data_IF_828676658892
#
_entry.id   IF_828676658892
#
_cell.length_a   1.000
_cell.length_b   1.000
_cell.length_c   1.000
_cell.angle_alpha   90.00
_cell.angle_beta   90.00
_cell.angle_gamma   90.00
#
_symmetry.space_group_name_H-M   'P 1'
#
loop_
_entity.id
_entity.type
_entity.pdbx_description
1 polymer ?
#
# COMPACT_ATOMS: atom_id res chain seq x y z
N UNK A 1 -2.77 3.58 10.03
CA UNK A 1 -4.04 4.70 9.20
C UNK A 1 -5.46 4.69 10.31
N UNK A 2 -5.92 5.49 10.63
CA UNK A 2 -7.49 5.29 11.28
C UNK A 2 -7.95 5.61 11.73
N UNK A 3 -9.49 5.71 11.46
CA UNK A 3 -10.46 6.24 11.72
C UNK A 3 -11.37 5.68 11.06
N UNK A 4 -11.73 4.65 10.12
CA UNK A 4 -12.70 4.28 9.68
C UNK A 4 -12.97 2.48 10.40
N UNK A 5 -13.90 2.82 10.85
CA UNK A 5 -13.46 0.93 11.87
C UNK A 5 -12.25 0.52 12.49
N UNK A 6 -11.68 1.01 13.53
CA UNK A 6 -10.82 1.34 14.14
C UNK A 6 -9.52 0.28 14.17
N UNK A 7 -8.09 0.13 13.92
CA UNK A 7 -7.85 -1.01 13.92
C UNK A 7 -6.98 -0.32 15.32
N UNK A 8 -6.85 -1.57 16.45
CA UNK A 8 -6.56 -1.27 17.63
C UNK A 8 -5.34 -2.38 17.78
N UNK A 9 -4.59 -2.06 18.99
CA UNK A 9 -3.19 -2.88 19.20
C UNK A 9 -3.62 -4.63 19.31
N UNK A 10 -4.80 -5.31 19.41
CA UNK A 10 -4.65 -6.45 19.20
C UNK A 10 -5.75 -6.98 18.19
N UNK A 11 -5.91 -5.68 16.96
CA UNK A 11 -6.52 -6.36 15.57
C UNK A 11 -5.05 -6.90 14.88
N UNK A 12 -4.40 -6.17 14.79
CA UNK A 12 -3.33 -6.37 13.92
C UNK A 12 -2.28 -7.34 13.98
N UNK A 13 -1.23 -7.94 12.63
CA UNK A 13 -0.31 -8.64 13.05
C UNK A 13 0.77 -8.13 12.43
N UNK A 14 2.15 -8.17 12.48
CA UNK A 14 2.97 -7.25 11.58
C UNK A 14 4.45 -8.58 11.85
N UNK A 15 4.90 -9.09 10.78
CA UNK A 15 6.19 -10.09 10.91
C UNK A 15 6.99 -9.63 9.85
N UNK A 16 7.91 -9.70 10.00
CA UNK A 16 9.30 -9.66 8.97
C UNK A 16 10.53 -11.05 9.27
N UNK A 17 10.03 -11.64 7.72
CA UNK A 17 11.29 -13.12 8.18
C UNK A 17 11.84 -12.98 7.02
N UNK A 18 13.67 -12.04 7.20
CA UNK A 18 14.29 -12.47 5.91
C UNK A 18 13.63 -11.05 4.74
N UNK A 19 13.04 -10.94 4.03
CA UNK A 19 12.79 -10.38 2.74
C UNK A 19 11.40 -10.06 2.54
N UNK A 20 10.74 -10.94 3.66
CA UNK A 20 9.28 -11.12 3.31
C UNK A 20 8.41 -10.19 5.11
N UNK A 21 7.46 -9.79 4.14
CA UNK A 21 6.67 -9.14 5.25
C UNK A 21 4.84 -9.90 5.26
N UNK A 22 4.47 -10.36 6.13
CA UNK A 22 3.29 -10.77 6.44
C UNK A 22 2.42 -9.69 7.11
N UNK A 23 1.65 -9.01 6.95
CA UNK A 23 0.71 -8.34 7.47
C UNK A 23 -0.87 -8.89 7.81
N UNK A 24 -1.62 -8.64 8.89
CA UNK A 24 -2.77 -9.49 9.04
C UNK A 24 -3.40 -8.29 9.84
N UNK A 25 -4.86 -8.33 9.46
CA UNK A 25 -5.89 -7.70 10.36
C UNK A 25 -7.21 -8.69 10.40
N UNK A 26 -7.74 -8.60 11.88
CA UNK A 26 -8.55 -9.36 12.78
C UNK A 26 -10.03 -8.35 12.73
N UNK A 27 -10.81 -8.84 13.11
CA UNK A 27 -12.09 -8.71 13.74
C UNK A 27 -12.82 -7.81 13.29
N UNK A 28 -12.55 -7.51 11.50
CA UNK A 28 -13.48 -6.92 10.66
C UNK A 28 -12.61 -5.30 10.99
N UNK A 29 -11.79 -4.94 11.64
CA UNK A 29 -11.52 -3.96 11.52
C UNK A 29 -10.64 -3.17 10.46
N UNK A 30 -11.00 -2.10 10.31
CA UNK A 30 -10.78 -0.83 9.14
C UNK A 30 -11.18 -1.08 7.91
N UNK A 31 -11.40 -0.15 6.95
CA UNK A 31 -11.71 -0.51 5.56
C UNK A 31 -11.45 0.82 4.94
N UNK A 32 -11.35 0.63 3.62
CA UNK A 32 -11.00 2.03 2.98
C UNK A 32 -12.61 2.57 2.25
N UNK A 33 -12.81 3.39 2.39
CA UNK A 33 -13.65 4.25 2.25
C UNK A 33 -13.73 5.70 1.74
N UNK A 34 -14.61 5.94 1.27
CA UNK A 34 -14.84 7.04 0.30
C UNK A 34 -14.01 8.26 0.75
N UNK A 35 -14.31 8.97 2.18
CA UNK A 35 -13.73 10.45 2.73
C UNK A 35 -12.63 9.75 3.73
N UNK A 36 -12.64 8.35 4.68
CA UNK A 36 -11.89 8.13 5.56
C UNK A 36 -11.42 6.42 5.62
N UNK A 37 -10.28 6.41 6.01
CA UNK A 37 -9.73 5.16 5.55
C UNK A 37 -9.41 4.79 7.30
N UNK A 38 -9.54 2.97 7.42
CA UNK A 38 -8.89 2.45 8.46
C UNK A 38 -7.79 1.24 7.69
N UNK A 39 -7.03 1.29 8.01
CA UNK A 39 -6.16 0.70 7.24
C UNK A 39 -4.94 0.29 8.47
N UNK A 40 -4.11 -1.10 7.96
CA UNK A 40 -2.89 -1.16 8.43
C UNK A 40 -1.74 -1.02 7.16
N UNK A 41 -0.65 -0.48 7.84
CA UNK A 41 0.16 -0.25 6.54
C UNK A 41 1.64 -0.47 6.74
N UNK A 42 2.46 -0.91 6.82
CA UNK A 42 3.95 -1.14 6.90
C UNK A 42 4.70 -0.19 5.70
N UNK A 43 5.25 0.77 5.86
CA UNK A 43 5.43 1.74 4.93
C UNK A 43 7.23 2.42 4.69
N UNK A 44 7.52 3.08 4.12
CA UNK A 44 9.02 3.58 3.88
C UNK A 44 8.36 5.18 3.77
N UNK A 45 8.94 6.42 4.23
CA UNK A 45 8.87 7.81 4.44
C UNK A 45 9.76 8.19 3.27
N UNK A 46 9.64 8.64 2.03
CA UNK A 46 10.30 8.96 0.69
C UNK A 46 9.73 10.91 0.96
N UNK A 47 10.62 11.46 0.41
CA UNK A 47 10.95 12.52 -0.15
C UNK A 47 9.67 12.79 -1.81
N UNK A 48 9.04 13.73 -1.16
CA UNK A 48 8.09 14.54 -2.03
C UNK A 48 8.84 14.41 -3.35
N UNK A 49 7.78 14.03 -4.46
CA UNK A 49 8.61 13.98 -5.57
C UNK A 49 9.68 12.84 -6.21
N UNK A 50 9.65 11.75 -5.34
CA UNK A 50 10.89 10.91 -5.46
C UNK A 50 10.44 10.16 -6.61
N UNK A 51 11.42 10.07 -7.79
CA UNK A 51 10.84 8.91 -8.67
C UNK A 51 10.90 7.79 -7.68
N UNK A 52 10.04 6.87 -8.19
CA UNK A 52 10.40 5.01 -7.33
C UNK A 52 9.59 4.34 -8.00
N UNK A 53 10.17 3.06 -8.00
CA UNK A 53 9.34 1.79 -8.37
C UNK A 53 9.10 0.56 -7.36
N UNK A 54 8.28 0.67 -6.55
CA UNK A 54 8.26 -0.52 -5.64
C UNK A 54 7.14 -1.84 -6.19
N UNK A 55 7.55 -2.93 -6.17
CA UNK A 55 7.31 -4.16 -6.32
C UNK A 55 7.17 -5.21 -5.39
N UNK A 56 6.18 -6.12 -5.74
CA UNK A 56 6.01 -7.38 -4.42
C UNK A 56 4.88 -8.17 -5.08
N UNK A 57 5.65 -9.67 -4.67
CA UNK A 57 4.17 -10.64 -5.21
C UNK A 57 3.85 -11.00 -3.47
N UNK A 58 2.13 -10.46 -3.64
CA UNK A 58 1.11 -10.50 -2.68
C UNK A 58 0.66 -11.95 -2.63
N UNK A 59 1.29 -13.23 -1.58
CA UNK A 59 0.58 -14.22 -1.08
C UNK A 59 -0.67 -13.92 -0.49
N UNK A 60 -1.74 -14.56 -0.29
CA UNK A 60 -3.06 -14.09 0.44
C UNK A 60 -2.86 -15.63 1.23
N UNK A 61 -2.64 -15.64 2.29
CA UNK A 61 -2.55 -16.77 3.25
C UNK A 61 -3.92 -16.71 3.86
N UNK A 62 -5.24 -15.58 4.13
CA UNK A 62 -6.43 -15.63 4.52
C UNK A 62 -7.12 -14.14 3.75
N UNK A 63 -8.22 -14.84 3.42
CA UNK A 63 -9.16 -13.42 3.01
C UNK A 63 -10.34 -13.40 3.48
N UNK A 64 -11.31 -12.79 4.25
CA UNK A 64 -12.30 -13.06 4.67
C UNK A 64 -13.56 -13.01 3.32
N UNK A 65 -14.23 -13.36 3.21
CA UNK A 65 -15.37 -13.32 2.53
C UNK A 65 -16.36 -11.85 2.41
N UNK A 66 -15.83 -10.55 2.66
CA UNK A 66 -16.21 -9.22 2.96
C UNK A 66 -16.06 -8.54 2.33
N UNK A 67 -16.65 -7.31 1.49
CA UNK A 67 -16.90 -6.47 0.62
C UNK A 67 -15.97 -5.47 0.64
N UNK A 68 -15.16 -5.09 1.99
CA UNK A 68 -14.38 -4.54 2.44
C UNK A 68 -13.16 -4.98 3.21
N UNK A 69 -12.72 -6.36 2.83
CA UNK A 69 -11.26 -6.63 2.67
C UNK A 69 -10.65 -6.48 1.73
N UNK A 70 -9.57 -5.60 1.69
CA UNK A 70 -8.38 -5.12 1.15
C UNK A 70 -7.15 -5.46 1.52
N UNK A 71 -6.16 -5.74 0.34
CA UNK A 71 -4.62 -5.85 0.62
C UNK A 71 -4.20 -5.20 -0.65
N UNK A 72 -2.62 -4.87 -0.95
CA UNK A 72 -1.87 -4.31 -1.82
C UNK A 72 -0.88 -2.92 -1.53
N UNK A 73 -0.44 -3.35 -2.25
CA UNK A 73 0.84 -1.37 -2.60
C UNK A 73 0.16 -0.48 -2.42
N UNK A 74 0.23 0.58 -1.73
CA UNK A 74 -0.21 2.07 -1.73
C UNK A 74 0.93 3.26 -1.61
N UNK A 75 0.54 4.21 -2.08
CA UNK A 75 1.51 5.57 -1.98
C UNK A 75 0.69 6.65 -1.20
N UNK A 76 0.78 7.34 -0.37
CA UNK A 76 -0.27 7.99 0.41
C UNK A 76 0.62 9.50 0.98
N UNK A 77 -0.08 11.02 0.82
CA UNK A 77 0.54 12.13 1.13
C UNK A 77 0.40 12.17 2.66
N UNK A 78 -0.22 11.60 3.57
CA UNK A 78 -0.20 11.31 4.93
C UNK A 78 -0.30 10.14 5.51
N UNK A 79 -0.25 10.04 6.60
CA UNK A 79 -0.44 8.57 7.97
C UNK A 79 -1.12 9.06 9.45
N UNK A 80 -2.01 9.36 9.18
CA UNK A 80 -2.86 8.98 10.78
C UNK A 80 -2.74 8.14 11.36
N UNK A 81 -2.56 8.27 12.57
CA UNK A 81 -2.88 7.35 13.39
C UNK A 81 -3.59 8.10 14.41
N UNK A 82 -4.53 8.95 14.28
CA UNK A 82 -5.25 9.47 15.61
C UNK A 82 -6.67 9.01 15.16
N UNK A 83 -7.55 8.05 15.72
CA UNK A 83 -8.47 7.17 15.21
C UNK A 83 -10.09 8.54 15.60
N UNK A 84 -9.57 9.37 16.31
CA UNK A 84 -10.75 10.49 16.72
C UNK A 84 -11.41 11.16 15.27
N UNK A 85 -10.07 11.31 14.34
CA UNK A 85 -10.53 12.05 13.15
C UNK A 85 -11.05 11.40 11.99
N UNK A 86 -12.18 12.12 11.54
CA UNK A 86 -13.54 11.96 11.04
C UNK A 86 -13.32 12.45 9.38
N UNK A 87 -12.42 13.39 9.49
CA UNK A 87 -12.44 14.44 8.17
C UNK A 87 -12.00 13.52 6.86
N UNK A 88 -11.73 14.31 5.86
CA UNK A 88 -11.09 13.56 4.36
C UNK A 88 -9.99 13.39 5.07
N UNK A 89 -8.90 12.19 5.26
CA UNK A 89 -7.17 11.91 4.80
C UNK A 89 -6.83 11.76 3.97
N UNK A 90 -5.97 13.11 3.25
CA UNK A 90 -4.56 12.41 2.68
C UNK A 90 -5.38 11.94 1.35
N UNK A 91 -4.85 12.14 0.09
CA UNK A 91 -4.72 11.56 -1.34
C UNK A 91 -4.16 10.09 -1.09
N UNK A 92 -4.49 9.41 -2.13
CA UNK A 92 -3.62 8.23 -2.02
C UNK A 92 -3.45 7.07 -3.66
N UNK A 93 -2.70 6.32 -3.97
CA UNK A 93 -3.19 5.32 -4.96
C UNK A 93 -2.53 3.98 -4.75
N UNK A 94 -3.48 3.09 -4.70
CA UNK A 94 -3.04 2.09 -4.50
C UNK A 94 -3.46 0.87 -5.19
N UNK A 95 -2.80 -0.11 -5.86
CA UNK A 95 -2.89 -1.34 -6.46
C UNK A 95 -2.60 -2.66 -5.39
N UNK A 96 -4.13 -3.29 -5.40
CA UNK A 96 -4.66 -4.51 -5.05
C UNK A 96 -6.22 -4.42 -4.71
N UNK A 97 -6.47 -5.75 -3.50
CA UNK A 97 -7.87 -5.19 -3.61
C UNK A 97 -8.44 -4.47 -3.04
N UNK A 98 -10.03 -4.23 -3.14
CA UNK A 98 -10.28 -3.41 -2.12
C UNK A 98 -11.98 -3.73 -1.81
N UNK A 99 -12.29 -4.81 -2.60
CA UNK A 99 -13.46 -5.75 -2.09
C UNK A 99 -13.21 -6.79 -2.92
N UNK A 100 -13.45 -7.82 -1.76
CA UNK A 100 -13.59 -9.20 -2.11
C UNK A 100 -12.48 -9.96 -2.94
N UNK A 101 -11.57 -9.71 -2.86
CA UNK A 101 -10.45 -10.03 -3.62
C UNK A 101 -10.06 -9.54 -4.86
N UNK A 102 -10.77 -8.93 -5.41
CA UNK A 102 -10.95 -8.24 -6.71
C UNK A 102 -10.01 -7.62 -6.94
N UNK A 103 -9.13 -7.73 -7.62
CA UNK A 103 -7.70 -7.07 -7.79
C UNK A 103 -8.09 -5.19 -8.66
N UNK A 104 -7.89 -4.39 -8.36
CA UNK A 104 -7.91 -3.21 -8.77
C UNK A 104 -6.96 -2.12 -8.75
N UNK A 105 -6.71 -1.52 -9.60
CA UNK A 105 -6.13 0.21 -9.50
C UNK A 105 -6.87 1.06 -9.15
N UNK A 106 -6.62 2.21 -7.98
CA UNK A 106 -7.40 2.73 -7.32
C UNK A 106 -7.19 3.98 -6.59
N UNK A 107 -7.88 5.13 -5.84
CA UNK A 107 -7.10 6.10 -5.33
C UNK A 107 -8.10 7.16 -5.11
N UNK A 108 -7.53 8.15 -4.26
CA UNK A 108 -8.34 9.37 -3.56
C UNK A 108 -7.62 10.66 -4.14
N UNK A 109 -8.46 11.40 -4.74
CA UNK A 109 -8.11 12.74 -4.96
C UNK A 109 -9.19 13.67 -4.04
N UNK A 110 -8.30 14.52 -3.36
CA UNK A 110 -9.19 15.67 -2.95
C UNK A 110 -10.85 15.11 -2.16
N UNK A 111 -10.45 14.11 -1.64
CA UNK A 111 -11.94 13.26 -1.27
C UNK A 111 -12.61 12.35 -2.03
N UNK A 112 -12.33 12.51 -3.08
CA UNK A 112 -13.04 11.94 -4.22
C UNK A 112 -12.38 10.17 -4.50
N UNK A 113 -12.99 9.34 -4.46
CA UNK A 113 -12.39 7.79 -5.16
C UNK A 113 -12.43 8.32 -6.41
N UNK A 114 -11.33 7.45 -7.14
CA UNK A 114 -11.33 6.73 -8.39
C UNK A 114 -10.94 5.43 -8.61
N UNK A 115 -11.59 4.94 -9.07
CA UNK A 115 -11.81 3.34 -9.67
C UNK A 115 -10.97 2.95 -11.12
N UNK A 116 -9.78 2.29 -11.09
CA UNK A 116 -9.21 1.94 -12.47
C UNK A 116 -10.61 0.95 -12.70
N UNK A 117 -10.19 0.43 -14.13
CA UNK A 117 -10.89 -0.64 -14.60
C UNK A 117 -10.93 -2.02 -13.39
N UNK A 118 -11.66 -2.59 -13.55
CA UNK A 118 -12.33 -3.17 -12.60
C UNK A 118 -11.87 -4.93 -12.74
N UNK A 119 -11.49 -5.23 -12.04
CA UNK A 119 -10.43 -6.65 -12.27
C UNK A 119 -11.55 -7.89 -12.51
N UNK A 120 -11.55 -8.61 -13.53
CA UNK A 120 -12.61 -9.64 -13.77
C UNK A 120 -11.61 -10.88 -13.09
N UNK A 121 -10.83 -11.00 -12.71
CA UNK A 121 -9.97 -11.96 -11.56
C UNK A 121 -9.95 -11.71 -10.37
N UNK A 122 -10.52 -12.87 -9.21
CA UNK A 122 -10.29 -12.46 -7.68
C UNK A 122 -9.43 -13.60 -7.31
N UNK A 123 -8.93 -12.88 -6.09
CA UNK A 123 -7.89 -14.11 -5.26
C UNK A 123 -8.18 -14.08 -4.32
N UNK A 124 -8.07 -15.38 -3.40
CA UNK A 124 -8.50 -16.21 -2.38
C UNK A 124 -7.30 -16.89 -1.47
N UNK A 125 -7.68 -17.02 -0.63
CA UNK A 125 -6.46 -17.89 0.16
C UNK A 125 -5.74 -19.00 -0.40
N UNK A 126 -4.50 -18.98 -0.68
CA UNK A 126 -3.50 -19.54 -1.33
C UNK A 126 -3.06 -19.06 -2.83
N UNK A 127 -3.56 -17.73 -3.01
CA UNK A 127 -3.29 -17.69 -4.86
C UNK A 127 -1.91 -16.47 -4.22
N UNK A 128 -1.72 -16.14 -5.31
CA UNK A 128 -0.09 -15.25 -5.32
C UNK A 128 -0.63 -14.37 -6.65
N UNK A 129 -0.31 -13.00 -6.96
CA UNK A 129 -0.30 -11.85 -7.45
C UNK A 129 0.94 -11.12 -7.25
N UNK A 130 1.35 -10.56 -8.87
CA UNK A 130 2.86 -9.48 -8.88
C UNK A 130 2.02 -8.22 -9.09
N UNK A 131 2.13 -7.43 -7.54
CA UNK A 131 1.84 -6.14 -7.60
C UNK A 131 3.05 -5.18 -8.28
N UNK A 132 3.08 -4.00 -8.74
CA UNK A 132 3.93 -2.87 -9.43
C UNK A 132 3.08 -1.62 -8.78
N UNK A 133 4.12 -0.52 -8.13
CA UNK A 133 3.76 0.92 -8.22
C UNK A 133 4.85 1.63 -8.73
N UNK A 134 4.43 2.50 -9.71
CA UNK A 134 5.62 3.10 -9.98
C UNK A 134 5.36 4.80 -9.62
N UNK A 135 6.26 5.65 -9.00
CA UNK A 135 5.20 6.88 -8.75
C UNK A 135 7.16 7.79 -9.59
N UNK A 136 6.14 8.99 -9.80
CA UNK A 136 7.19 10.19 -10.63
C UNK A 136 6.09 10.95 -10.05
N UNK A 137 7.02 12.43 -10.71
CA UNK A 137 6.65 13.63 -10.11
C UNK A 137 5.13 13.86 -10.40
N UNK A 138 5.09 13.26 -11.78
CA UNK A 138 3.87 13.90 -12.68
C UNK A 138 3.10 13.05 -12.28
N UNK A 139 2.89 11.87 -11.60
CA UNK A 139 1.92 10.98 -11.21
C UNK A 139 2.41 9.83 -10.77
N UNK A 140 1.36 8.97 -11.14
CA UNK A 140 1.29 7.23 -10.79
C UNK A 140 0.93 6.25 -11.67
N UNK A 141 2.14 5.14 -11.81
CA UNK A 141 1.70 3.84 -12.66
C UNK A 141 1.22 2.52 -11.54
N UNK A 142 -0.02 2.26 -11.84
CA UNK A 142 0.01 1.11 -11.30
C UNK A 142 -0.36 -0.40 -12.42
N UNK A 143 0.09 -1.49 -11.57
CA UNK A 143 0.47 -2.67 -12.28
C UNK A 143 -0.05 -3.82 -11.21
N UNK A 144 -0.72 -4.89 -12.19
CA UNK A 144 -0.89 -6.09 -11.96
C UNK A 144 -1.28 -7.15 -12.61
N UNK A 145 -0.78 -8.07 -12.35
CA UNK A 145 -0.47 -9.64 -12.79
C UNK A 145 0.28 -9.96 -13.44
N UNK A 146 0.67 -11.22 -13.63
CA UNK A 146 1.73 -11.86 -14.90
C UNK A 146 1.94 -10.78 -15.89
N UNK A 147 2.86 -10.65 -15.98
CA UNK A 147 3.45 -9.86 -17.52
C UNK A 147 2.62 -8.50 -17.19
N UNK A 148 2.67 -8.03 -16.45
CA UNK A 148 1.77 -6.45 -16.26
C UNK A 148 0.01 -6.80 -17.22
N UNK A 149 -0.43 -7.67 -16.71
CA UNK A 149 -2.08 -7.59 -17.23
C UNK A 149 -2.62 -6.19 -17.26
N UNK A 150 -2.75 -5.70 -16.48
CA UNK A 150 -3.36 -4.29 -16.33
C UNK A 150 -2.75 -3.13 -15.60
N UNK A 151 -2.72 -2.04 -16.85
CA UNK A 151 -2.28 -0.94 -16.25
C UNK A 151 -3.45 0.64 -15.96
N UNK A 152 -3.37 1.22 -15.06
CA UNK A 152 -3.63 2.29 -14.73
C UNK A 152 -2.73 3.65 -14.11
N UNK A 153 -2.82 4.94 -15.07
CA UNK A 153 -2.09 5.84 -14.48
C UNK A 153 -2.79 6.60 -13.63
N UNK A 154 -2.00 7.33 -12.70
CA UNK A 154 -3.10 8.70 -11.89
C UNK A 154 -1.90 9.78 -12.32
N UNK A 155 -2.75 10.91 -12.99
CA UNK A 155 -1.67 11.90 -13.20
C UNK A 155 -1.86 13.41 -12.13
N UNK A 156 -1.52 12.95 -10.65
CA UNK A 156 -1.73 14.20 -10.03
C UNK A 156 -0.35 13.28 -8.81
N UNK A 157 -0.25 14.52 -7.72
CA UNK A 157 1.06 13.95 -6.89
C UNK A 157 0.47 13.98 -5.05
N UNK A 158 0.91 13.36 -4.54
CA UNK A 158 0.71 13.07 -2.89
C UNK A 158 1.43 13.80 -2.38
N UNK A 159 0.56 15.65 -2.61
CA UNK A 159 1.17 16.69 -1.78
C UNK A 159 0.32 17.36 -0.97
N UNK A 160 -0.99 16.96 -1.12
CA UNK A 160 -2.01 17.65 -0.82
C UNK A 160 -2.07 18.13 0.79
N UNK A 161 -1.55 17.43 1.89
CA UNK A 161 -1.32 17.17 3.16
C UNK A 161 -0.21 17.10 3.38
N UNK A 162 1.27 16.26 3.31
CA UNK A 162 2.44 16.37 3.69
C UNK A 162 3.19 16.74 2.24
N UNK A 163 3.83 18.36 2.08
CA UNK A 163 3.94 18.35 1.34
C UNK A 163 5.53 18.13 0.85
N UNK A 164 6.25 17.49 1.76
CA UNK A 164 7.99 17.38 2.02
C UNK A 164 8.09 15.92 1.83
N UNK A 165 6.77 15.15 1.99
CA UNK A 165 7.14 13.48 2.20
C UNK A 165 6.20 12.77 1.66
N UNK A 166 6.54 11.32 0.62
CA UNK A 166 5.23 10.51 0.75
C UNK A 166 5.73 9.16 1.45
N UNK A 167 4.20 8.50 1.36
CA UNK A 167 4.33 7.06 2.59
C UNK A 167 4.20 5.80 1.68
N UNK A 168 5.11 5.44 1.35
CA UNK A 168 4.81 3.86 0.17
C UNK A 168 5.53 2.73 0.93
N UNK A 169 4.19 1.80 0.42
CA UNK A 169 4.39 0.70 0.98
C UNK A 169 3.11 -0.44 0.75
N UNK A 170 3.00 -1.29 1.72
CA UNK A 170 1.81 -2.46 1.90
C UNK A 170 0.79 -2.12 3.12
N UNK A 171 -0.35 -2.62 2.48
CA UNK A 171 -1.52 -2.74 3.62
C UNK A 171 -2.60 -3.60 3.44
N UNK A 172 -2.96 -3.71 5.26
CA UNK A 172 -4.28 -4.68 4.58
C UNK A 172 -5.18 -3.56 5.50
N UNK A 173 -6.56 -4.32 4.80
CA UNK A 173 -7.60 -3.94 5.95
C UNK A 173 -8.65 -5.30 5.91
N UNK A 174 -9.46 -5.03 7.21
CA UNK A 174 -10.40 -5.90 7.84
C UNK A 174 -9.44 -7.44 7.70
N UNK A 175 -10.52 -8.66 7.79
CA UNK A 175 -9.80 -10.14 8.05
C UNK A 175 -8.76 -10.53 6.93
N UNK A 176 -7.86 -9.61 6.34
CA UNK A 176 -7.15 -10.19 5.38
C UNK A 176 -5.53 -10.73 6.76
N UNK A 177 -5.13 -11.27 5.90
CA UNK A 177 -3.48 -12.24 5.88
C UNK A 177 -2.50 -12.33 4.51
N UNK A 178 -1.53 -11.36 4.41
CA UNK A 178 -0.99 -11.44 2.93
C UNK A 178 0.46 -11.59 3.31
N UNK A 179 1.46 -12.45 2.98
CA UNK A 179 2.43 -12.20 2.75
C UNK A 179 3.44 -11.65 1.25
N UNK A 180 3.98 -10.15 1.70
CA UNK A 180 4.61 -9.67 0.58
C UNK A 180 6.07 -10.80 0.32
N UNK A 181 6.32 -10.60 -0.44
CA UNK A 181 7.39 -11.62 -1.28
C UNK A 181 8.58 -10.84 -2.17
N UNK A 182 9.26 -11.15 -2.68
CA UNK A 182 10.11 -10.88 -3.80
C UNK A 182 9.86 -9.01 -3.86
N UNK A 183 10.31 -8.60 -2.62
CA UNK A 183 10.16 -7.51 -2.38
C UNK A 183 10.99 -6.20 -2.87
N UNK A 184 10.86 -5.57 -4.32
CA UNK A 184 12.28 -4.57 -4.49
C UNK A 184 11.51 -3.39 -4.62
N UNK A 185 12.03 -2.23 -3.92
CA UNK A 185 11.97 -1.07 -4.04
C UNK A 185 13.32 -0.01 -4.85
N UNK A 186 12.98 0.86 -5.53
CA UNK A 186 13.60 1.26 -6.74
C UNK A 186 13.64 2.73 -6.72
N UNK A 187 15.06 3.71 -6.18
CA UNK A 187 14.45 5.22 -6.20
C UNK A 187 15.48 5.78 -7.12
N UNK A 188 15.26 6.58 -8.07
CA UNK A 188 15.75 7.41 -8.84
C UNK A 188 16.49 8.66 -7.82
N UNK A 189 17.39 8.93 -7.65
CA UNK A 189 18.22 10.25 -7.27
C UNK A 189 18.22 11.09 -6.30
N UNK A 190 17.95 10.75 -5.11
CA UNK A 190 18.23 11.33 -3.72
C UNK A 190 18.79 10.66 -2.30
N UNK A 191 19.09 9.09 -2.78
CA UNK A 191 19.96 8.52 -2.02
C UNK A 191 21.13 8.26 -2.43
N UNK A 192 22.00 8.84 -2.72
CA UNK A 192 23.48 8.31 -2.99
C UNK A 192 24.34 7.53 -1.73
N UNK A 193 23.73 6.29 -1.83
CA UNK A 193 24.15 5.37 -1.00
C UNK A 193 25.58 5.51 -1.39
N UNK A 194 27.12 5.46 -1.55
CA UNK A 194 27.87 4.68 -1.80
C UNK A 194 28.45 3.91 -0.63
N UNK A 195 28.02 2.94 -1.63
CA UNK A 195 28.31 1.66 -1.36
C UNK A 195 27.15 -0.02 -2.05
N UNK A 196 27.70 -0.04 -2.92
CA UNK A 196 27.82 -1.56 -3.27
C UNK A 196 26.27 -2.13 -3.20
N UNK A 197 25.07 -1.92 -4.17
CA UNK A 197 24.02 -3.35 -3.99
C UNK A 197 23.10 -3.17 -3.65
N UNK A 198 21.86 -3.18 -4.01
CA UNK A 198 20.46 -3.80 -3.53
C UNK A 198 20.50 -4.01 -2.28
N UNK A 199 21.64 -4.43 -1.36
CA UNK A 199 21.47 -4.88 0.10
C UNK A 199 21.46 -3.99 1.06
N UNK A 200 22.09 -2.45 0.66
CA UNK A 200 22.57 -1.36 1.11
C UNK A 200 21.18 -0.37 1.16
N UNK A 201 20.62 -0.79 0.48
CA UNK A 201 19.09 -0.22 -0.04
C UNK A 201 18.09 -0.84 0.98
N UNK A 202 17.59 -1.59 0.96
CA UNK A 202 16.76 -3.18 2.15
C UNK A 202 17.51 -2.71 3.76
N UNK A 203 19.12 -2.68 3.62
CA UNK A 203 19.33 -2.28 5.18
C UNK A 203 19.25 -0.80 5.71
N UNK A 204 19.34 0.14 4.78
CA UNK A 204 18.99 1.47 5.18
C UNK A 204 17.37 1.60 5.93
N UNK A 205 16.63 0.69 4.39
CA UNK A 205 15.06 1.13 4.71
C UNK A 205 14.81 0.15 6.28
N UNK A 206 15.91 -0.84 6.62
CA UNK A 206 15.21 -1.42 7.88
C UNK A 206 15.50 -0.60 8.84
N UNK A 207 16.65 0.51 8.93
CA UNK A 207 16.78 1.58 10.38
C UNK A 207 16.39 2.56 9.99
N UNK A 208 14.95 2.83 9.04
CA UNK A 208 13.90 3.67 8.48
C UNK A 208 12.53 3.06 9.34
N UNK A 209 12.73 2.19 10.21
CA UNK A 209 11.95 1.42 11.08
C UNK A 209 12.24 0.67 12.16
N UNK A 210 11.60 1.84 13.48
CA UNK A 210 12.25 1.41 14.45
C UNK A 210 10.83 0.41 14.90
N UNK A 211 11.66 -1.07 15.50
CA UNK A 211 10.62 -1.35 16.17
C UNK A 211 11.00 -1.02 17.75
#
# INVERSE_FOLDING_TARGET
VGGNDKISGGDFTATVDGQNITLGVTNNRGKIASTVDGLMMYYVKLPAGTNFTLTAKATVNSLAKNNQVSFGLMARDEMYVDTSISDPIGDYVAVGTRNQGAINCFGRKSGELYDGPAATVKYGAGDTVDLKLIGTADGFTLIYGDNETASTGFDYALTAIDSDYIYVGFYVARNANVTFSDIQLTTNGVFSASGSGLKAVWNKVKDLFPF
#
